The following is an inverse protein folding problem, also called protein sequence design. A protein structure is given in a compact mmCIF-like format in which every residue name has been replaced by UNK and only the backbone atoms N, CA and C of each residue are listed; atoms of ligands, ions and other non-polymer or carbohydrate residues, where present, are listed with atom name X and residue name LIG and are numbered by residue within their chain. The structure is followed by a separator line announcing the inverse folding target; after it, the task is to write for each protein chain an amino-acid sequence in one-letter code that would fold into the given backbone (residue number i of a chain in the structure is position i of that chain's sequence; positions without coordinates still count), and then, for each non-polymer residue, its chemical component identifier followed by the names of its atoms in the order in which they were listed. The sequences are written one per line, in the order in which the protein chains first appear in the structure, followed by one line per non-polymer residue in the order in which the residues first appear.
data_IF_369373948955
#
_entry.id   IF_369373948955
#
_cell.length_a   1.000
_cell.length_b   1.000
_cell.length_c   1.000
_cell.angle_alpha   90.00
_cell.angle_beta   90.00
_cell.angle_gamma   90.00
#
_symmetry.space_group_name_H-M   'P 1'
#
loop_
_entity.id
_entity.type
_entity.pdbx_description
1 polymer ?
#
# COMPACT_ATOMS: atom_id res chain seq x y z
N UNK A 1 -27.14 -21.24 -1.28
CA UNK A 1 -26.30 -21.88 -2.19
C UNK A 1 -26.76 -23.23 -2.14
N UNK A 2 -27.12 -24.25 -2.56
CA UNK A 2 -26.73 -25.74 -1.76
C UNK A 2 -25.92 -26.01 -1.75
N UNK A 3 -25.10 -26.94 -0.68
CA UNK A 3 -24.08 -27.99 -0.90
C UNK A 3 -24.41 -29.31 -0.89
N UNK A 4 -23.94 -30.24 -1.71
CA UNK A 4 -23.88 -31.41 -1.95
C UNK A 4 -23.06 -32.32 -1.47
N UNK A 5 -23.21 -34.01 -1.20
CA UNK A 5 -21.78 -34.68 -1.02
C UNK A 5 -21.21 -34.72 -2.46
N UNK A 6 -21.34 -34.95 -3.49
CA UNK A 6 -20.90 -35.03 -4.69
C UNK A 6 -20.15 -33.52 -4.98
N UNK A 7 -20.66 -32.56 -4.75
CA UNK A 7 -19.87 -31.37 -4.99
C UNK A 7 -18.84 -31.61 -3.99
N UNK A 8 -18.71 -31.12 -2.63
CA UNK A 8 -17.97 -31.37 -1.69
C UNK A 8 -16.72 -32.80 -1.74
N UNK A 9 -17.34 -33.55 -2.26
CA UNK A 9 -16.34 -34.54 -2.30
C UNK A 9 -15.86 -34.57 -3.92
N UNK A 10 -15.53 -33.78 -4.98
CA UNK A 10 -15.01 -33.65 -6.11
C UNK A 10 -13.99 -32.51 -5.59
N UNK A 11 -13.63 -31.91 -3.82
CA UNK A 11 -13.27 -30.61 -3.97
C UNK A 11 -11.94 -31.41 -3.08
N UNK A 12 -11.74 -32.50 -2.80
CA UNK A 12 -11.09 -33.35 -2.33
C UNK A 12 -10.99 -32.70 -1.11
N UNK A 13 -11.92 -32.70 -0.27
CA UNK A 13 -12.08 -32.41 1.16
C UNK A 13 -10.64 -33.14 2.40
N UNK A 14 -10.26 -32.68 3.53
CA UNK A 14 -9.67 -33.63 4.65
C UNK A 14 -10.49 -34.66 5.09
N UNK A 15 -9.96 -35.71 5.59
CA UNK A 15 -10.92 -36.91 6.00
C UNK A 15 -11.88 -36.34 7.34
N UNK A 16 -11.46 -35.81 8.05
CA UNK A 16 -12.16 -35.13 9.32
C UNK A 16 -13.62 -34.39 9.19
N UNK A 17 -13.51 -32.96 7.92
CA UNK A 17 -14.28 -32.12 7.80
C UNK A 17 -15.20 -32.25 6.61
N UNK A 18 -14.87 -34.58 5.62
CA UNK A 18 -15.50 -34.64 5.12
C UNK A 18 -16.48 -35.53 6.13
N UNK A 19 -16.14 -36.22 6.36
CA UNK A 19 -16.92 -37.15 7.89
C UNK A 19 -17.85 -36.19 9.11
N UNK A 20 -17.23 -35.17 9.22
CA UNK A 20 -18.27 -34.19 10.19
C UNK A 20 -19.51 -33.60 8.84
N UNK A 21 -18.82 -33.16 7.87
CA UNK A 21 -20.54 -32.94 6.82
C UNK A 21 -21.47 -33.86 6.44
N UNK A 22 -20.96 -35.42 6.29
CA UNK A 22 -21.91 -36.11 6.13
C UNK A 22 -22.94 -36.54 7.51
N UNK A 23 -21.78 -36.68 8.28
CA UNK A 23 -22.59 -36.97 9.95
C UNK A 23 -23.86 -35.85 10.17
N UNK A 24 -23.25 -34.33 10.54
CA UNK A 24 -23.74 -33.55 10.58
C UNK A 24 -25.37 -32.93 9.49
N UNK A 25 -24.80 -33.05 8.34
CA UNK A 25 -25.39 -32.46 7.67
C UNK A 25 -26.60 -33.66 6.62
N UNK A 26 -25.83 -35.06 6.80
CA UNK A 26 -26.46 -35.48 6.21
C UNK A 26 -25.85 -35.88 4.68
N UNK A 27 -24.84 -35.09 4.26
CA UNK A 27 -24.31 -34.64 3.23
C UNK A 27 -25.25 -33.63 2.06
N UNK A 28 -25.72 -32.80 2.68
CA UNK A 28 -26.68 -31.71 1.67
C UNK A 28 -27.08 -30.77 3.09
N UNK A 29 -26.68 -29.35 2.53
CA UNK A 29 -27.03 -27.96 3.08
C UNK A 29 -27.05 -26.98 2.45
N UNK A 30 -27.47 -25.94 3.09
CA UNK A 30 -27.54 -24.66 2.89
C UNK A 30 -26.01 -24.05 3.01
N UNK A 31 -24.87 -23.46 2.03
CA UNK A 31 -23.99 -23.58 2.04
C UNK A 31 -23.43 -22.16 3.16
N UNK A 32 -24.43 -21.15 3.71
CA UNK A 32 -23.98 -20.43 4.74
C UNK A 32 -24.35 -20.76 6.31
N UNK A 33 -25.22 -21.67 6.22
CA UNK A 33 -25.53 -22.25 7.29
C UNK A 33 -24.84 -23.34 7.65
N UNK A 34 -23.78 -24.31 6.64
CA UNK A 34 -22.70 -24.99 6.98
C UNK A 34 -21.93 -24.46 7.43
N UNK A 35 -21.31 -23.10 6.93
CA UNK A 35 -20.21 -22.95 7.31
C UNK A 35 -20.74 -22.19 8.76
N UNK A 36 -21.75 -21.75 9.20
CA UNK A 36 -21.55 -21.38 10.59
C UNK A 36 -21.75 -22.33 11.11
N UNK A 37 -22.26 -23.79 10.97
CA UNK A 37 -22.15 -24.69 12.40
C UNK A 37 -20.81 -25.27 12.16
N UNK A 38 -19.76 -25.47 10.80
CA UNK A 38 -18.45 -25.46 11.52
C UNK A 38 -18.10 -24.18 11.93
N UNK A 39 -18.07 -23.60 12.33
CA UNK A 39 -17.69 -22.21 12.84
C UNK A 39 -17.91 -22.57 14.87
N UNK A 40 -19.80 -23.16 14.91
CA UNK A 40 -19.96 -23.16 15.74
C UNK A 40 -19.27 -25.04 16.76
N UNK A 41 -18.66 -25.58 15.90
CA UNK A 41 -18.21 -26.65 16.51
C UNK A 41 -16.48 -26.43 16.47
N UNK A 42 -16.30 -25.31 16.17
CA UNK A 42 -14.36 -24.58 15.99
C UNK A 42 -13.99 -24.99 15.28
N UNK A 43 -14.38 -25.72 14.28
CA UNK A 43 -13.73 -25.98 13.22
C UNK A 43 -13.66 -24.66 11.93
N UNK A 44 -13.36 -23.62 12.72
CA UNK A 44 -13.34 -22.47 11.63
C UNK A 44 -11.90 -22.38 10.44
N UNK A 45 -11.24 -23.11 10.58
CA UNK A 45 -10.34 -23.85 9.54
C UNK A 45 -10.85 -23.97 8.24
N UNK A 46 -11.62 -25.67 8.85
CA UNK A 46 -12.52 -26.35 7.50
C UNK A 46 -13.78 -24.94 6.75
N UNK A 47 -14.35 -24.41 7.74
CA UNK A 47 -14.99 -23.05 7.12
C UNK A 47 -14.16 -22.36 6.15
N UNK A 48 -13.13 -21.74 6.73
CA UNK A 48 -12.66 -20.76 5.65
C UNK A 48 -11.86 -21.44 4.40
N UNK A 49 -11.40 -23.16 4.54
CA UNK A 49 -11.14 -24.00 3.58
C UNK A 49 -12.72 -23.80 2.64
N UNK A 50 -13.51 -24.35 2.82
CA UNK A 50 -14.89 -24.44 2.32
C UNK A 50 -15.34 -23.18 1.72
N UNK A 51 -15.02 -21.76 2.11
CA UNK A 51 -15.30 -20.47 1.28
C UNK A 51 -14.02 -20.53 0.06
N UNK A 52 -12.59 -20.81 0.72
CA UNK A 52 -11.77 -20.96 -0.54
C UNK A 52 -12.12 -22.20 -1.62
N UNK A 53 -12.47 -22.94 -1.42
CA UNK A 53 -12.85 -23.86 -2.50
C UNK A 53 -14.02 -23.73 -3.14
N UNK A 54 -15.45 -23.16 -2.35
CA UNK A 54 -16.63 -22.74 -3.48
C UNK A 54 -16.58 -21.37 -4.15
N UNK A 55 -16.22 -20.32 -3.14
CA UNK A 55 -16.13 -19.31 -3.50
C UNK A 55 -17.12 -18.25 -2.59
N UNK A 56 -17.10 -17.11 -2.85
CA UNK A 56 -18.23 -16.12 -2.18
C UNK A 56 -19.66 -16.33 -2.50
N UNK A 57 -20.35 -15.46 -2.27
CA UNK A 57 -22.30 -14.88 -2.70
C UNK A 57 -22.30 -13.94 -2.77
N UNK A 58 -23.22 -13.38 -3.43
CA UNK A 58 -23.96 -12.18 -3.24
C UNK A 58 -24.33 -11.78 -2.11
N UNK A 59 -24.76 -12.51 -1.51
CA UNK A 59 -25.29 -12.08 0.07
C UNK A 59 -24.62 -11.36 0.65
N UNK A 60 -25.95 -9.92 1.40
CA UNK A 60 -25.32 -9.15 2.61
C UNK A 60 -25.58 -9.43 3.87
N UNK A 61 -25.06 -9.79 5.07
CA UNK A 61 -25.24 -9.34 6.56
C UNK A 61 -25.24 -8.22 7.23
N UNK A 62 -26.11 -8.01 7.58
CA UNK A 62 -26.13 -6.73 8.08
C UNK A 62 -26.43 -7.14 9.67
N UNK A 63 -25.37 -6.19 10.11
CA UNK A 63 -25.59 -6.12 11.91
C UNK A 63 -25.34 -4.95 12.29
N UNK A 64 -26.11 -4.60 13.54
CA UNK A 64 -25.68 -3.40 14.63
C UNK A 64 -24.25 -3.51 15.13
N UNK A 65 -23.63 -4.71 15.54
CA UNK A 65 -22.44 -5.16 16.27
C UNK A 65 -21.68 -6.11 15.93
N UNK A 66 -20.70 -6.70 16.40
CA UNK A 66 -20.31 -7.94 15.99
C UNK A 66 -19.53 -8.13 16.84
N UNK A 67 -20.05 -9.34 17.66
CA UNK A 67 -19.06 -9.82 19.20
C UNK A 67 -19.55 -11.20 19.05
N UNK A 68 -17.74 -11.99 18.68
CA UNK A 68 -18.17 -13.34 18.52
C UNK A 68 -16.83 -14.25 18.61
N UNK A 69 -16.71 -15.32 18.78
CA UNK A 69 -15.70 -16.34 19.36
C UNK A 69 -14.73 -16.39 17.19
N UNK A 70 -15.55 -16.23 16.67
CA UNK A 70 -15.11 -16.42 15.23
C UNK A 70 -16.15 -15.68 14.27
N UNK A 71 -16.21 -15.38 12.88
CA UNK A 71 -16.97 -15.10 11.64
C UNK A 71 -16.35 -16.17 10.50
N UNK A 72 -17.45 -16.66 9.55
CA UNK A 72 -17.02 -16.99 8.39
C UNK A 72 -18.23 -16.77 7.20
N UNK A 73 -18.82 -15.93 7.01
CA UNK A 73 -19.54 -15.23 5.95
C UNK A 73 -19.16 -15.26 4.44
N UNK A 74 -20.15 -15.96 3.28
CA UNK A 74 -19.58 -16.32 1.95
C UNK A 74 -19.72 -14.98 1.60
N UNK A 75 -20.55 -14.50 1.98
CA UNK A 75 -20.99 -13.10 1.42
C UNK A 75 -20.60 -11.41 1.75
N UNK A 76 -20.59 -10.30 1.57
CA UNK A 76 -20.21 -8.91 2.31
C UNK A 76 -20.94 -8.84 3.49
N UNK A 77 -19.72 -8.12 4.40
CA UNK A 77 -20.60 -8.13 5.91
C UNK A 77 -20.26 -6.78 6.04
N UNK A 78 -21.45 -5.99 6.44
CA UNK A 78 -22.23 -5.06 6.51
C UNK A 78 -22.02 -4.66 8.39
N UNK A 79 -21.24 -4.32 9.11
CA UNK A 79 -21.47 -3.97 10.62
C UNK A 79 -21.68 -2.36 11.23
N UNK A 80 -22.75 -1.74 11.29
CA UNK A 80 -22.87 -0.43 11.66
C UNK A 80 -21.76 0.11 12.77
N UNK A 81 -21.04 -0.82 13.79
CA UNK A 81 -20.71 0.13 14.66
C UNK A 81 -19.05 -1.10 14.61
N UNK A 82 -18.82 -1.53 16.00
CA UNK A 82 -17.70 -2.06 15.64
C UNK A 82 -17.54 -3.73 15.56
N UNK A 83 -16.65 -4.41 14.59
CA UNK A 83 -16.65 -5.75 14.64
C UNK A 83 -15.10 -6.28 15.70
N UNK A 84 -15.48 -7.33 16.92
CA UNK A 84 -14.35 -7.76 17.98
C UNK A 84 -14.51 -9.24 17.70
N UNK A 85 -14.13 -9.78 17.45
CA UNK A 85 -13.91 -11.44 16.91
C UNK A 85 -12.44 -11.94 17.73
N UNK A 86 -13.19 -13.03 18.48
CA UNK A 86 -11.60 -13.69 19.80
C UNK A 86 -10.36 -14.17 18.79
N UNK A 87 -11.01 -14.69 17.48
CA UNK A 87 -9.94 -15.32 16.20
C UNK A 87 -9.75 -14.85 14.64
N UNK A 88 -11.46 -15.22 14.07
CA UNK A 88 -11.38 -15.09 12.84
C UNK A 88 -11.97 -13.94 12.25
N UNK A 89 -12.01 -13.08 11.46
CA UNK A 89 -12.80 -12.31 10.90
C UNK A 89 -12.76 -12.85 9.17
N UNK A 90 -13.81 -13.33 8.79
CA UNK A 90 -13.82 -14.05 7.20
C UNK A 90 -14.75 -13.71 6.51
N UNK A 91 -14.93 -12.58 5.03
CA UNK A 91 -16.21 -12.19 4.35
C UNK A 91 -15.54 -12.96 3.40
N UNK A 92 -16.24 -13.86 2.50
CA UNK A 92 -15.91 -14.33 1.27
C UNK A 92 -15.91 -12.72 0.08
N UNK A 93 -16.63 -11.80 0.34
CA UNK A 93 -16.53 -10.47 -0.45
C UNK A 93 -15.82 -9.48 0.20
N UNK A 94 -16.31 -8.49 1.09
CA UNK A 94 -16.15 -7.31 1.73
C UNK A 94 -16.52 -7.02 2.69
N UNK A 95 -15.69 -6.81 3.89
CA UNK A 95 -16.21 -5.96 5.13
C UNK A 95 -16.49 -4.80 5.12
N UNK A 96 -17.51 -4.26 5.52
CA UNK A 96 -17.72 -2.92 5.82
C UNK A 96 -18.13 -2.28 7.23
N UNK A 97 -17.08 -2.04 7.64
CA UNK A 97 -17.99 -1.74 9.45
C UNK A 97 -18.04 -0.07 9.60
N UNK A 98 -18.81 0.71 10.36
CA UNK A 98 -18.99 2.11 10.76
C UNK A 98 -17.57 2.72 11.68
N UNK A 99 -17.50 1.50 12.44
CA UNK A 99 -16.59 1.56 14.02
C UNK A 99 -15.13 0.94 13.30
N UNK A 100 -14.54 0.46 14.10
CA UNK A 100 -13.31 -0.63 14.41
C UNK A 100 -13.54 -2.01 13.93
N UNK A 101 -12.54 -2.76 13.47
CA UNK A 101 -12.37 -4.08 13.24
C UNK A 101 -11.19 -4.68 14.54
N UNK A 102 -11.41 -5.35 15.14
CA UNK A 102 -10.62 -6.35 15.98
C UNK A 102 -10.37 -7.77 15.97
N UNK A 103 -9.27 -8.44 15.51
CA UNK A 103 -9.51 -10.04 15.71
C UNK A 103 -8.49 -10.71 16.56
N UNK A 104 -8.81 -11.30 17.65
CA UNK A 104 -6.94 -12.43 17.91
C UNK A 104 -6.18 -13.18 16.62
N UNK A 105 -6.98 -13.41 15.14
CA UNK A 105 -5.97 -14.42 14.59
C UNK A 105 -5.58 -13.73 13.18
N UNK A 106 -6.96 -13.64 12.79
CA UNK A 106 -6.85 -12.89 11.17
C UNK A 106 -8.16 -12.15 10.81
N UNK A 107 -8.33 -11.13 9.58
CA UNK A 107 -9.12 -10.76 8.95
C UNK A 107 -8.81 -10.36 7.58
N UNK A 108 -9.55 -11.14 6.91
CA UNK A 108 -9.47 -11.77 5.65
C UNK A 108 -10.93 -11.44 4.96
N UNK A 109 -10.74 -10.44 3.78
CA UNK A 109 -11.79 -10.21 2.86
C UNK A 109 -11.29 -10.71 1.61
N UNK A 110 -12.17 -11.68 0.34
CA UNK A 110 -12.04 -11.85 -0.54
C UNK A 110 -11.64 -10.52 -1.81
N UNK A 111 -12.93 -9.70 -1.29
CA UNK A 111 -12.02 -8.12 -1.93
C UNK A 111 -12.11 -6.77 -1.33
N UNK A 112 -12.83 -5.84 -0.76
CA UNK A 112 -12.34 -4.61 0.00
C UNK A 112 -12.63 -4.87 1.50
N UNK A 113 -12.36 -4.21 2.99
CA UNK A 113 -11.86 -4.14 3.88
C UNK A 113 -12.15 -2.41 3.85
N UNK A 114 -12.85 -1.86 4.70
CA UNK A 114 -13.40 -0.96 4.50
C UNK A 114 -13.96 -0.48 6.49
N UNK A 115 -13.28 0.09 7.44
CA UNK A 115 -13.67 0.74 8.72
C UNK A 115 -13.73 2.28 9.27
N UNK A 116 -14.63 2.64 9.36
CA UNK A 116 -14.64 3.64 9.73
C UNK A 116 -13.96 4.10 11.29
N UNK A 117 -13.30 2.92 11.79
CA UNK A 117 -12.11 3.03 12.45
C UNK A 117 -10.72 2.69 12.75
N UNK A 118 -10.29 1.92 13.56
CA UNK A 118 -8.85 1.51 13.48
C UNK A 118 -9.32 -0.16 13.08
N UNK A 119 -8.37 -0.77 12.67
CA UNK A 119 -8.37 -2.52 11.78
C UNK A 119 -7.00 -2.64 12.68
N UNK A 120 -7.70 -3.40 13.33
CA UNK A 120 -6.51 -4.31 14.43
C UNK A 120 -6.55 -6.27 14.21
N UNK A 121 -5.76 -6.27 13.65
CA UNK A 121 -5.47 -8.43 13.63
C UNK A 121 -4.26 -8.07 14.54
N UNK A 122 -4.26 -9.01 15.47
CA UNK A 122 -3.30 -10.30 16.18
C UNK A 122 -2.61 -11.39 15.59
N UNK A 123 -3.25 -11.83 13.77
CA UNK A 123 -2.10 -11.84 13.22
C UNK A 123 -2.27 -11.13 11.44
N UNK A 124 -2.83 -11.99 10.48
CA UNK A 124 -2.86 -11.60 9.51
C UNK A 124 -4.08 -10.69 9.41
N UNK A 125 -3.43 -10.13 7.81
CA UNK A 125 -4.85 -9.05 7.19
C UNK A 125 -4.56 -9.45 6.02
N UNK A 126 -5.68 -9.91 5.02
CA UNK A 126 -5.46 -9.69 4.00
C UNK A 126 -7.06 -9.69 3.07
N UNK A 127 -6.88 -8.77 1.99
CA UNK A 127 -7.92 -8.48 1.08
C UNK A 127 -7.20 -8.36 -0.56
N UNK A 128 -8.37 -8.74 -0.88
CA UNK A 128 -7.91 -9.26 -2.29
C UNK A 128 -8.42 -7.80 -3.22
N UNK A 129 -9.10 -7.08 -2.58
CA UNK A 129 -9.12 -5.84 -3.41
C UNK A 129 -8.33 -4.39 -2.11
N UNK A 130 -9.25 -3.21 -2.23
CA UNK A 130 -8.28 -2.58 -1.41
C UNK A 130 -8.92 -2.53 0.24
N UNK A 131 -7.72 -1.87 0.87
CA UNK A 131 -8.05 -1.88 2.60
C UNK A 131 -8.19 -0.21 2.84
N UNK A 132 -9.35 -0.09 3.88
CA UNK A 132 -9.30 1.55 4.03
C UNK A 132 -9.71 1.54 5.44
N UNK A 133 -8.69 2.24 6.14
CA UNK A 133 -9.02 2.86 7.79
C UNK A 133 -9.27 4.18 8.09
N UNK A 134 -10.25 4.55 8.67
CA UNK A 134 -10.40 6.33 8.90
C UNK A 134 -9.17 6.49 10.13
N UNK A 135 -8.59 6.06 10.79
CA UNK A 135 -7.46 6.02 11.50
C UNK A 135 -6.24 4.84 11.27
N UNK A 136 -5.75 3.94 11.92
CA UNK A 136 -4.63 3.29 11.76
C UNK A 136 -4.83 1.88 10.72
N UNK A 137 -3.98 1.07 10.65
CA UNK A 137 -4.09 -0.48 10.39
C UNK A 137 -2.88 -1.06 11.06
N UNK A 138 -3.59 -1.93 11.96
CA UNK A 138 -1.94 -2.84 12.84
C UNK A 138 -2.35 -4.34 12.08
N UNK A 139 -1.32 -4.88 12.38
CA UNK A 139 -1.24 -6.16 11.89
C UNK A 139 0.04 -7.17 12.58
N UNK A 140 -0.19 -7.58 13.59
CA UNK A 140 0.96 -8.63 14.38
C UNK A 140 1.70 -9.38 13.27
N UNK A 141 1.11 -9.59 12.44
CA UNK A 141 2.23 -10.42 11.35
C UNK A 141 1.84 -9.90 10.29
N UNK A 142 1.58 -10.01 9.34
CA UNK A 142 1.51 -9.85 7.30
C UNK A 142 0.62 -9.08 7.13
N UNK A 143 0.48 -7.90 6.49
CA UNK A 143 -0.46 -7.24 6.02
C UNK A 143 -0.58 -7.81 3.68
N UNK A 144 -1.73 -8.73 3.58
CA UNK A 144 -1.46 -8.97 2.34
C UNK A 144 -2.59 -8.22 1.81
N UNK A 145 -2.72 -7.04 0.47
CA UNK A 145 -3.55 -6.32 0.06
C UNK A 145 -3.48 -6.42 -1.58
N UNK A 146 -4.32 -6.92 -1.99
CA UNK A 146 -4.15 -6.88 -3.88
C UNK A 146 -4.85 -5.85 -4.61
N UNK A 147 -5.23 -4.58 -3.42
CA UNK A 147 -5.16 -3.30 -4.25
C UNK A 147 -4.89 -2.38 -3.44
N UNK A 148 -5.34 -0.97 -3.46
CA UNK A 148 -4.70 -0.08 -2.41
C UNK A 148 -4.74 -0.03 -0.87
N UNK A 149 -3.54 0.09 0.15
CA UNK A 149 -4.16 0.44 0.67
C UNK A 149 -3.74 2.05 1.58
N UNK A 150 -5.18 2.36 2.26
CA UNK A 150 -5.35 3.82 3.13
C UNK A 150 -5.17 3.65 4.80
N UNK A 151 -4.45 4.57 4.90
CA UNK A 151 -4.90 5.21 6.64
C UNK A 151 -4.49 6.18 6.99
N UNK A 152 -5.33 6.89 7.85
CA UNK A 152 -4.94 8.53 8.26
C UNK A 152 -4.18 8.63 9.30
N UNK A 153 -3.87 7.44 9.95
CA UNK A 153 -2.58 7.69 10.56
C UNK A 153 -1.64 6.60 10.49
N UNK A 154 -1.60 5.72 11.08
CA UNK A 154 -0.28 4.62 10.91
C UNK A 154 -0.75 3.32 10.50
N UNK A 155 0.14 2.67 9.46
CA UNK A 155 0.42 1.78 9.26
C UNK A 155 1.23 0.74 9.41
N UNK A 156 1.13 -0.11 10.54
CA UNK A 156 2.00 -0.99 10.93
C UNK A 156 1.78 -2.46 10.70
N UNK A 157 2.68 -2.95 10.24
CA UNK A 157 2.68 -4.53 10.30
C UNK A 157 4.37 -5.19 11.15
N UNK A 158 3.83 -6.39 11.85
CA UNK A 158 4.83 -7.48 12.63
C UNK A 158 5.82 -8.16 11.99
N UNK A 159 5.35 -8.09 10.81
CA UNK A 159 6.68 -8.95 9.50
C UNK A 159 6.43 -7.98 8.54
N UNK A 160 6.12 -8.84 7.22
CA UNK A 160 6.17 -8.27 5.84
C UNK A 160 4.64 -7.54 5.41
N UNK A 161 4.62 -6.32 4.89
CA UNK A 161 3.94 -5.77 4.17
C UNK A 161 4.17 -5.28 2.78
N UNK A 162 2.88 -6.24 1.93
CA UNK A 162 2.18 -6.71 0.90
C UNK A 162 1.51 -5.90 0.33
N UNK A 163 1.50 -4.52 -0.90
CA UNK A 163 0.44 -4.47 -1.39
C UNK A 163 0.71 -4.12 -3.16
N UNK A 164 -0.44 -4.66 -3.98
CA UNK A 164 -0.28 -4.14 -4.73
C UNK A 164 -0.63 -2.73 -6.00
N UNK A 165 -1.04 -2.52 -5.44
CA UNK A 165 -1.68 -0.68 -5.60
C UNK A 165 -0.96 -0.01 -4.82
N UNK A 166 -1.72 1.23 -4.44
CA UNK A 166 -0.82 2.30 -3.36
C UNK A 166 -0.95 1.83 -2.00
N UNK A 167 0.59 2.58 -1.01
CA UNK A 167 0.43 2.59 -0.30
C UNK A 167 0.35 3.85 0.76
N UNK A 168 -0.90 3.96 1.45
CA UNK A 168 -1.16 5.43 2.29
C UNK A 168 -1.50 5.73 3.27
N UNK A 169 -0.24 5.97 4.09
CA UNK A 169 -0.20 6.81 5.72
C UNK A 169 -0.86 8.07 6.20
N UNK A 170 -1.92 8.76 6.60
CA UNK A 170 -1.66 9.81 7.13
C UNK A 170 -0.21 10.55 7.85
N UNK A 171 0.27 9.36 8.26
CA UNK A 171 1.48 9.36 9.72
C UNK A 171 2.54 8.48 8.97
N UNK A 172 3.07 6.99 9.91
CA UNK A 172 4.37 6.68 9.63
C UNK A 172 3.57 5.30 8.90
N UNK A 173 4.14 4.68 8.02
CA UNK A 173 4.07 3.58 7.83
C UNK A 173 5.65 3.02 8.50
N UNK A 174 5.50 1.34 8.84
CA UNK A 174 6.33 0.63 9.75
C UNK A 174 6.19 -1.16 9.40
N UNK A 175 7.18 -1.61 8.91
CA UNK A 175 7.16 -3.36 8.72
C UNK A 175 8.65 -3.86 9.58
N UNK A 176 8.26 -4.19 10.30
CA UNK A 176 9.37 -5.25 10.97
C UNK A 176 9.78 -6.12 9.87
N UNK A 177 9.33 -6.75 8.52
CA UNK A 177 9.73 -7.52 7.92
C UNK A 177 9.98 -6.37 6.21
N UNK A 178 9.88 -7.28 5.23
CA UNK A 178 10.09 -6.15 3.93
C UNK A 178 8.49 -5.22 3.84
N UNK A 179 8.99 -4.19 3.36
CA UNK A 179 7.23 -3.24 2.72
C UNK A 179 7.70 -3.57 0.89
N UNK A 180 6.51 -4.17 0.19
CA UNK A 180 6.41 -4.29 -1.12
C UNK A 180 5.19 -3.63 -1.67
N UNK A 181 5.56 -2.46 -2.42
CA UNK A 181 4.29 -1.90 -2.94
C UNK A 181 4.68 -2.18 -4.41
N UNK A 182 3.63 -2.45 -4.79
CA UNK A 182 3.21 -2.55 -6.19
C UNK A 182 3.25 -0.62 -7.26
N UNK A 183 3.16 0.16 -6.42
CA UNK A 183 2.43 0.90 -6.88
C UNK A 183 3.79 2.31 -6.11
N UNK A 184 2.98 3.44 -5.76
CA UNK A 184 3.60 4.53 -4.86
C UNK A 184 3.73 4.15 -3.57
N UNK A 185 4.55 4.40 -2.38
CA UNK A 185 4.42 4.36 -1.18
C UNK A 185 4.20 6.10 -0.50
N UNK A 186 2.91 6.68 0.05
CA UNK A 186 3.26 8.09 0.34
C UNK A 186 2.20 7.80 2.45
N UNK A 187 3.83 8.53 3.11
CA UNK A 187 3.57 8.69 4.17
C UNK A 187 3.57 10.27 4.95
N UNK A 188 2.81 10.74 5.46
CA UNK A 188 2.70 12.15 6.14
C UNK A 188 3.77 11.98 6.99
N UNK A 189 4.08 10.93 7.97
CA UNK A 189 5.17 11.32 8.90
C UNK A 189 6.83 10.05 7.81
N UNK A 190 7.03 8.84 8.71
CA UNK A 190 8.35 8.20 8.21
C UNK A 190 8.06 7.24 7.21
N UNK A 191 8.74 6.17 6.52
CA UNK A 191 8.47 5.04 6.16
C UNK A 191 9.87 4.34 6.64
N UNK A 192 8.99 2.98 7.51
CA UNK A 192 10.65 2.33 8.22
C UNK A 192 10.15 1.00 7.59
N UNK A 193 11.35 -0.06 7.31
CA UNK A 193 11.38 -1.24 7.33
C UNK A 193 12.35 -1.82 7.99
N UNK A 194 12.42 -2.94 9.15
CA UNK A 194 13.63 -3.57 9.04
C UNK A 194 14.21 -4.34 8.36
N UNK A 195 13.73 -4.83 6.94
CA UNK A 195 14.73 -5.46 6.10
C UNK A 195 14.37 -4.47 4.46
N UNK A 196 14.13 -5.19 3.24
CA UNK A 196 13.75 -3.95 2.34
C UNK A 196 13.18 -3.17 2.07
N UNK A 197 13.28 -2.16 1.33
CA UNK A 197 11.45 -1.40 1.05
C UNK A 197 11.99 -1.39 -0.54
N UNK A 198 10.81 -1.58 -1.39
CA UNK A 198 10.51 -1.73 -2.52
C UNK A 198 9.20 -1.00 -3.04
N UNK A 199 8.99 0.14 -3.92
CA UNK A 199 8.02 0.19 -4.70
C UNK A 199 8.30 0.79 -6.20
N UNK A 200 7.54 -0.18 -6.97
CA UNK A 200 7.19 0.41 -8.17
C UNK A 200 7.21 1.65 -8.80
N UNK A 201 6.55 2.54 -8.21
CA UNK A 201 6.73 4.37 -8.61
C UNK A 201 8.03 4.75 -7.78
N UNK A 202 7.40 5.55 -7.30
CA UNK A 202 8.06 6.62 -6.43
C UNK A 202 7.84 6.63 -4.55
N UNK A 203 8.48 6.36 -3.80
CA UNK A 203 7.96 6.88 -2.77
C UNK A 203 8.50 8.38 -2.25
N UNK A 204 7.40 8.38 -1.37
CA UNK A 204 7.54 10.05 -0.80
C UNK A 204 6.86 10.22 0.95
N UNK A 205 7.99 10.91 1.57
CA UNK A 205 7.60 10.37 3.00
C UNK A 205 7.98 12.20 4.03
N UNK A 206 6.57 12.84 4.58
CA UNK A 206 7.23 13.51 5.74
C UNK A 206 8.34 13.45 6.24
N UNK A 207 8.65 12.53 6.88
CA UNK A 207 9.68 12.19 7.58
C UNK A 207 10.89 11.84 6.92
N UNK A 208 11.25 10.77 7.52
CA UNK A 208 12.86 10.18 7.35
C UNK A 208 11.99 8.68 6.35
N UNK A 209 12.91 8.07 5.97
CA UNK A 209 13.09 6.68 4.60
C UNK A 209 14.17 5.68 5.36
N UNK A 210 13.72 4.90 6.13
CA UNK A 210 14.65 3.65 6.65
C UNK A 210 14.44 2.59 6.22
N UNK A 211 15.23 1.76 5.63
CA UNK A 211 15.40 0.49 5.44
C UNK A 211 16.65 -0.67 6.20
N UNK A 212 16.51 -1.99 6.57
CA UNK A 212 17.70 -2.36 7.49
C UNK A 212 18.36 -3.23 6.29
N UNK A 213 17.78 -3.58 5.09
CA UNK A 213 18.51 -4.25 3.62
C UNK A 213 18.41 -2.88 2.51
N UNK A 214 18.17 -3.42 1.45
CA UNK A 214 18.07 -2.10 -0.04
C UNK A 214 17.15 -1.82 0.05
N UNK A 215 16.89 -0.35 -0.22
CA UNK A 215 15.75 0.34 -0.77
C UNK A 215 15.74 0.70 -1.89
N UNK A 216 14.38 0.18 -3.26
CA UNK A 216 14.33 0.46 -4.13
C UNK A 216 13.19 1.22 -4.44
N UNK A 217 13.36 2.16 -5.72
CA UNK A 217 12.21 2.55 -6.17
C UNK A 217 12.29 2.60 -7.86
N UNK A 218 11.02 2.52 -8.60
CA UNK A 218 11.15 2.87 -10.26
C UNK A 218 11.29 4.02 -10.26
N UNK A 219 10.63 5.17 -9.70
CA UNK A 219 10.88 6.32 -10.05
C UNK A 219 11.27 6.99 -8.66
N UNK A 220 11.33 8.17 -8.65
CA UNK A 220 11.82 9.15 -7.20
C UNK A 220 11.56 9.10 -6.21
N UNK A 221 12.40 9.17 -4.65
CA UNK A 221 12.50 9.24 -3.37
C UNK A 221 12.41 10.65 -3.14
N UNK A 222 11.44 10.75 -2.21
CA UNK A 222 11.31 12.21 -1.43
C UNK A 222 11.25 11.92 -0.23
N UNK A 223 12.13 12.21 0.86
CA UNK A 223 12.08 12.41 2.37
C UNK A 223 12.17 13.88 2.85
N UNK A 224 11.54 14.34 3.93
CA UNK A 224 11.13 15.19 4.47
C UNK A 224 12.73 15.62 5.51
N UNK A 225 13.18 14.49 5.73
CA UNK A 225 13.93 14.51 6.86
C UNK A 225 15.59 13.21 6.32
N UNK A 226 15.80 12.23 6.49
CA UNK A 226 17.24 11.26 6.08
C UNK A 226 16.34 10.85 5.03
N UNK A 227 17.22 9.87 4.16
CA UNK A 227 16.92 8.76 3.45
C UNK A 227 18.43 7.68 3.52
N UNK A 228 17.73 6.78 4.51
CA UNK A 228 19.21 5.85 4.82
C UNK A 228 18.48 4.02 4.91
N UNK A 229 19.36 3.59 4.17
CA UNK A 229 19.38 2.08 3.76
C UNK A 229 20.78 1.54 4.38
N UNK A 230 20.68 0.34 4.66
CA UNK A 230 21.69 -0.73 5.54
C UNK A 230 22.65 -1.29 4.21
N UNK A 231 21.82 -1.56 2.94
CA UNK A 231 22.34 -1.71 1.57
C UNK A 231 22.24 -0.53 0.85
N UNK A 232 22.08 -0.52 -0.71
CA UNK A 232 21.84 -0.05 -1.35
C UNK A 232 20.86 0.77 -1.68
N UNK A 233 20.83 2.00 -2.03
CA UNK A 233 19.78 3.06 -2.81
C UNK A 233 19.15 3.00 -3.59
N UNK A 234 18.50 3.16 -4.59
CA UNK A 234 18.54 2.70 -5.82
C UNK A 234 17.40 3.45 -6.21
N UNK A 235 17.11 4.16 -6.93
CA UNK A 235 15.99 5.13 -7.99
C UNK A 235 15.87 5.47 -9.71
N UNK A 236 14.75 5.05 -10.14
CA UNK A 236 15.05 5.54 -11.33
C UNK A 236 15.22 6.45 -11.57
N UNK A 237 14.50 7.72 -10.97
CA UNK A 237 14.86 8.98 -10.83
C UNK A 237 15.78 9.71 -9.59
N UNK A 238 15.64 11.14 -9.52
CA UNK A 238 16.02 11.65 -8.87
C UNK A 238 15.82 11.03 -6.80
N UNK A 239 16.50 11.09 -6.07
CA UNK A 239 16.32 11.17 -4.58
C UNK A 239 16.53 12.39 -4.16
N UNK A 240 15.79 13.11 -2.87
CA UNK A 240 15.78 14.15 -2.43
C UNK A 240 15.21 13.74 -0.89
N UNK A 241 16.35 14.34 0.21
CA UNK A 241 16.68 14.47 1.18
C UNK A 241 16.98 15.63 1.78
N UNK A 242 16.08 16.33 2.90
CA UNK A 242 16.06 17.25 3.66
C UNK A 242 17.09 17.25 4.37
N UNK A 243 17.68 15.84 4.80
CA UNK A 243 18.92 15.64 5.68
C UNK A 243 19.86 15.04 4.54
N UNK A 244 20.14 13.41 5.14
CA UNK A 244 21.36 12.85 4.77
C UNK A 244 20.81 12.08 3.60
N UNK A 245 21.42 11.36 2.81
CA UNK A 245 21.39 10.55 1.95
C UNK A 245 22.52 9.07 2.26
N UNK A 246 22.20 8.25 2.65
CA UNK A 246 23.39 7.43 3.35
C UNK A 246 22.96 5.68 2.84
N UNK A 247 23.79 4.88 2.32
CA UNK A 247 23.50 3.35 1.99
C UNK A 247 24.57 3.17 2.89
N UNK A 248 24.76 1.92 3.42
CA UNK A 248 25.08 0.67 4.13
C UNK A 248 26.48 0.73 3.59
N UNK A 249 27.34 0.25 4.24
CA UNK A 249 29.22 -0.24 3.92
C UNK A 249 29.23 -0.59 2.75
N UNK A 250 29.94 -0.74 1.93
CA UNK A 250 30.38 -1.00 0.70
C UNK A 250 29.61 -0.65 -0.16
N UNK A 251 28.31 -0.21 0.06
CA UNK A 251 27.23 0.16 -1.41
C UNK A 251 27.05 1.04 -1.62
N UNK A 252 26.17 1.69 -2.46
CA UNK A 252 26.10 2.37 -3.56
C UNK A 252 24.76 3.48 -3.69
N UNK A 253 24.58 4.55 -3.75
CA UNK A 253 23.86 5.01 -4.28
C UNK A 253 23.76 5.39 -5.80
N UNK A 254 22.38 4.81 -6.18
CA UNK A 254 21.77 5.08 -7.58
C UNK A 254 20.91 5.73 -8.44
N UNK A 255 21.21 6.69 -8.17
CA UNK A 255 19.96 7.54 -8.95
C UNK A 255 19.87 7.51 -10.63
N UNK A 256 18.68 8.04 -11.39
CA UNK A 256 18.95 8.15 -12.39
C UNK A 256 19.10 6.61 -13.30
N UNK A 257 18.52 5.56 -12.73
CA UNK A 257 18.45 4.58 -13.33
C UNK A 257 17.37 4.15 -14.38
N UNK A 258 16.62 5.25 -14.66
CA UNK A 258 15.44 4.90 -15.94
C UNK A 258 15.48 6.86 -16.56
N UNK A 259 16.33 7.33 -16.49
CA UNK A 259 16.15 8.78 -16.90
C UNK A 259 17.51 8.78 -18.26
N UNK A 260 16.74 9.97 -19.29
CA UNK A 260 17.47 9.93 -20.39
C UNK A 260 18.81 10.71 -20.23
N UNK A 261 19.61 10.63 -21.02
CA UNK A 261 20.52 11.15 -20.66
C UNK A 261 20.61 12.60 -20.67
N UNK A 262 19.73 13.17 -21.67
CA UNK A 262 19.06 14.93 -22.15
C UNK A 262 18.37 15.13 -21.64
N UNK A 263 18.50 14.50 -19.99
CA UNK A 263 17.19 15.35 -19.12
C UNK A 263 18.36 14.49 -17.60
N UNK A 264 18.85 14.53 -18.01
CA UNK A 264 19.76 13.71 -16.43
C UNK A 264 19.63 14.95 -15.45
N UNK A 265 20.37 16.23 -15.45
CA UNK A 265 20.79 17.29 -14.80
C UNK A 265 19.05 17.61 -14.18
N UNK A 266 17.91 17.73 -14.98
CA UNK A 266 16.94 17.71 -14.59
C UNK A 266 16.25 16.65 -13.79
N UNK A 267 16.29 15.48 -14.06
CA UNK A 267 15.22 14.30 -13.56
C UNK A 267 16.28 13.51 -12.62
N UNK A 268 17.89 12.80 -12.99
CA UNK A 268 18.27 12.20 -12.42
C UNK A 268 18.54 13.55 -11.08
N UNK A 269 18.22 13.87 -10.18
CA UNK A 269 18.60 14.99 -8.92
C UNK A 269 18.99 14.17 -7.92
N UNK A 270 19.98 14.30 -7.58
CA UNK A 270 20.57 13.95 -6.08
C UNK A 270 20.72 15.20 -5.11
N UNK A 271 19.44 15.48 -3.91
CA UNK A 271 19.49 16.81 -3.15
C UNK A 271 19.41 16.07 -1.58
N UNK A 272 20.33 16.61 -1.36
CA UNK A 272 20.88 16.58 0.51
C UNK A 272 21.49 17.12 1.04
N UNK A 273 21.76 17.39 2.11
CA UNK A 273 22.28 18.34 3.30
C UNK A 273 24.05 18.50 2.70
N UNK A 274 24.74 17.27 2.30
CA UNK A 274 25.97 16.84 1.89
C UNK A 274 25.97 15.95 0.64
N UNK A 275 26.82 15.95 -0.02
CA UNK A 275 27.10 14.80 -0.78
C UNK A 275 27.24 13.79 -0.88
N UNK A 276 26.77 12.78 -0.89
CA UNK A 276 27.07 10.95 -0.69
C UNK A 276 28.21 10.86 -0.60
N UNK A 277 28.74 10.42 0.21
CA UNK A 277 29.91 9.52 -0.19
C UNK A 277 30.32 8.47 -1.02
N UNK A 278 28.58 7.84 -1.00
CA UNK A 278 28.41 6.61 -1.59
C UNK A 278 28.07 6.88 -3.41
N UNK A 279 27.83 8.07 -3.57
CA UNK A 279 26.99 8.46 -4.75
C UNK A 279 27.74 7.93 -6.08
N UNK A 280 27.11 6.87 -6.67
CA UNK A 280 27.73 6.14 -7.44
C UNK A 280 27.08 6.88 -9.06
N UNK A 281 25.77 6.85 -9.28
CA UNK A 281 24.93 7.63 -10.00
C UNK A 281 23.94 8.28 -9.76
N UNK A 282 23.74 9.69 -10.65
CA UNK A 282 22.94 10.22 -10.25
C UNK A 282 23.35 12.21 -10.46
N UNK A 283 22.42 13.06 -10.87
CA UNK A 283 23.01 14.44 -10.91
C UNK A 283 22.88 15.17 -9.54
N UNK A 284 24.48 15.19 -8.60
CA UNK A 284 24.26 16.13 -7.73
C UNK A 284 23.92 17.41 -7.90
N UNK A 285 22.56 17.69 -7.15
CA UNK A 285 22.20 19.33 -7.22
C UNK A 285 21.71 19.74 -5.85
N UNK A 286 22.89 19.79 -4.36
CA UNK A 286 22.88 20.17 -2.92
C UNK A 286 23.80 21.66 -3.38
N UNK A 287 23.33 21.81 -1.82
CA UNK A 287 23.85 23.39 -1.90
C UNK A 287 25.35 23.53 -2.47
N UNK A 288 26.02 22.58 -2.05
CA UNK A 288 27.54 22.79 -2.52
C UNK A 288 27.50 22.83 -4.21
N UNK A 289 26.57 22.61 -5.06
CA UNK A 289 26.67 22.08 -6.47
C UNK A 289 26.58 23.29 -7.13
N UNK A 290 26.14 24.78 -6.30
CA UNK A 290 25.44 25.71 -7.11
C UNK A 290 26.55 26.50 -6.93
N UNK A 291 28.11 26.44 -6.92
CA UNK A 291 29.33 27.18 -7.29
C UNK A 291 29.76 26.44 -8.41
N UNK A 292 29.28 26.15 -9.39
CA UNK A 292 29.79 25.81 -10.39
C UNK A 292 29.05 25.75 -11.76
N UNK A 293 28.31 27.22 -11.39
CA UNK A 293 27.68 27.91 -12.66
C UNK A 293 28.99 28.80 -13.02
N UNK A 294 29.39 28.67 -13.94
CA UNK A 294 30.07 29.55 -14.81
C UNK A 294 29.76 31.20 -14.63
N UNK A 295 29.91 31.90 -13.94
CA UNK A 295 29.41 33.42 -14.14
C UNK A 295 29.21 33.92 -15.98
N UNK A 296 28.06 33.33 -15.98
CA UNK A 296 28.14 34.13 -16.84
C UNK A 296 26.92 35.71 -17.10
N UNK A 297 27.51 36.53 -16.88
CA UNK A 297 27.18 38.29 -16.76
C UNK A 297 25.74 38.62 -16.06
N UNK A 298 25.91 38.67 -15.04
CA UNK A 298 24.71 39.37 -14.33
C UNK A 298 24.97 40.59 -14.77
N UNK A 299 24.07 40.75 -16.19
CA UNK A 299 23.57 42.55 -16.29
C UNK A 299 22.61 41.98 -18.02
N UNK A 300 21.49 41.73 -17.46
CA UNK A 300 20.65 42.07 -17.63
C UNK A 300 19.13 42.16 -17.87
N UNK A 301 18.04 42.92 -17.48
CA UNK A 301 16.95 43.02 -16.61
C UNK A 301 15.74 42.19 -17.52
N UNK A 302 15.22 41.12 -16.78
CA UNK A 302 14.12 40.34 -16.91
C UNK A 302 13.23 41.30 -17.88
N UNK A 303 13.36 40.73 -19.15
CA UNK A 303 11.69 41.56 -20.01
C UNK A 303 10.91 40.51 -20.76
N UNK A 304 9.82 40.15 -19.64
CA UNK A 304 8.44 40.09 -20.58
C UNK A 304 7.75 38.38 -20.96
N UNK A 305 6.55 38.13 -20.20
CA UNK A 305 6.18 36.70 -20.56
C UNK A 305 5.35 37.46 -21.35
N UNK A 306 5.80 36.53 -22.73
CA UNK A 306 4.72 36.72 -23.81
C UNK A 306 3.83 35.62 -23.59
N UNK A 307 2.45 36.04 -23.52
CA UNK A 307 0.64 35.96 -23.34
C UNK A 307 0.47 35.98 -24.92
N UNK A 308 -0.12 34.62 -25.70
CA UNK A 308 -0.29 34.71 -26.88
C UNK A 308 -1.95 34.53 -26.33
N UNK A 309 -2.44 35.80 -27.48
CA UNK A 309 -3.89 36.37 -27.00
C UNK A 309 -3.72 37.55 -28.28
N UNK A 310 -4.73 36.83 -29.46
CA UNK A 310 -5.82 37.16 -30.07
C UNK A 310 -6.12 39.02 -30.46
N UNK A 311 -6.15 39.58 -31.66
CA UNK A 311 -6.84 40.13 -32.74
C UNK A 311 -7.68 41.82 -31.61
N UNK A 312 -7.44 42.66 -31.89
CA UNK A 312 -8.80 43.63 -33.08
C UNK A 312 -7.97 44.77 -33.69
N UNK A 313 -8.39 44.92 -35.28
CA UNK A 313 -7.76 45.56 -35.78
C UNK A 313 -8.23 47.39 -36.04
N UNK A 314 -7.72 48.45 -36.47
CA UNK A 314 -7.93 49.58 -36.84
C UNK A 314 -6.88 49.75 -38.00
N UNK A 315 -7.28 50.24 -39.54
CA UNK A 315 -6.77 51.09 -40.17
C UNK A 315 -7.07 52.87 -40.00
N UNK A 316 -5.89 53.70 -40.37
CA UNK A 316 -5.56 54.10 -41.69
C UNK A 316 -4.18 54.53 -41.57
N UNK A 317 -3.59 54.70 -42.95
CA UNK A 317 -3.86 54.94 -44.00
C UNK A 317 -2.82 56.61 -44.78
N UNK A 318 -2.69 56.59 -45.91
CA UNK A 318 -1.68 57.44 -47.06
C UNK A 318 -0.46 57.05 -46.56
N UNK A 319 0.52 56.91 -47.67
CA UNK A 319 0.53 57.44 -49.23
C UNK A 319 1.44 57.06 -50.14
N UNK A 320 1.95 58.04 -51.10
CA UNK A 320 1.88 57.49 -52.44
C UNK A 320 3.23 57.09 -53.35
N UNK A 321 2.75 56.66 -55.09
CA UNK A 321 3.93 56.53 -55.71
C UNK A 321 3.28 55.61 -56.48
N UNK A 322 3.59 55.74 -57.85
CA UNK A 322 3.47 56.65 -58.58
C UNK A 322 2.77 55.98 -60.09
#
# INVERSE_FOLDING_TARGET
MQLTKKFVKAKNPCAGGYKWFLRDHNGQGDYQAVLDALVADGRVGDACWLLDQFGPTDAVLRLDTLDANAIVFAGTLEVRMGINVDTVVRAGRSIVTGGGIRAGESIVAGENITAGGNIASAGNLRAGGDVAADWGIETATRLDCGGNVRAKWDICAGQDLAVTGHLHAGQDISAQGAIKCGQGIKAGGSVRAEQEIHAACGIQAGGSIQCGDHLACGWGMIAGEDIRAEGAIRAGEGVHAAGIIAAGPGHGVYAGLSVRLDAWDLCARVVAQTRPAQLVSGHWAGPDGALDVPATDATAPWSGWMDVGAANGTVPGGGPRA
#
